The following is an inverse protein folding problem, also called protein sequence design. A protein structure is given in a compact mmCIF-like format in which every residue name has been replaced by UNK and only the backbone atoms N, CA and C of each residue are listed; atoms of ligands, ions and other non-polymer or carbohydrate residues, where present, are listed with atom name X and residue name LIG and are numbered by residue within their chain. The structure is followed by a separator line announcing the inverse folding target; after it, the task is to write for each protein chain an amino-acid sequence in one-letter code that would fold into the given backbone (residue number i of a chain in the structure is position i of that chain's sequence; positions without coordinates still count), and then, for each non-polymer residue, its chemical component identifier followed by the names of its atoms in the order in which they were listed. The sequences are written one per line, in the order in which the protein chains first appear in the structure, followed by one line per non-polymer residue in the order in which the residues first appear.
data_IF_454811262455
#
_entry.id   IF_454811262455
#
_cell.length_a   1.000
_cell.length_b   1.000
_cell.length_c   1.000
_cell.angle_alpha   90.00
_cell.angle_beta   90.00
_cell.angle_gamma   90.00
#
_symmetry.space_group_name_H-M   'P 1'
#
loop_
_entity.id
_entity.type
_entity.pdbx_description
1 polymer ?
#
# COMPACT_ATOMS: atom_id res chain seq x y z
N UNK A 1 11.45 28.34 30.49
CA UNK A 1 10.91 28.00 29.81
C UNK A 1 11.56 27.57 28.69
N UNK A 2 11.27 25.69 28.17
CA UNK A 2 12.31 25.40 27.74
C UNK A 2 11.60 25.12 26.52
N UNK A 3 12.62 25.58 25.37
CA UNK A 3 12.66 25.38 23.75
C UNK A 3 12.93 23.73 23.42
N UNK A 4 11.38 22.88 23.25
CA UNK A 4 11.41 21.91 22.60
C UNK A 4 12.22 21.99 20.94
N UNK A 5 13.50 21.48 20.91
CA UNK A 5 14.10 22.08 19.58
C UNK A 5 12.77 20.75 18.68
N UNK A 6 11.88 20.38 17.28
CA UNK A 6 11.61 19.46 16.69
C UNK A 6 12.60 19.22 15.59
N UNK A 7 13.12 18.39 15.24
CA UNK A 7 13.66 18.11 14.03
C UNK A 7 12.86 17.49 12.95
N UNK A 8 12.84 18.06 11.61
CA UNK A 8 12.26 17.61 10.69
C UNK A 8 13.53 16.80 9.52
N UNK A 9 12.58 15.90 9.35
CA UNK A 9 13.16 15.14 8.14
C UNK A 9 12.50 14.42 7.10
N UNK A 10 12.99 14.31 5.81
CA UNK A 10 12.25 14.10 4.80
C UNK A 10 13.28 13.20 3.89
N UNK A 11 12.32 11.63 3.73
CA UNK A 11 13.31 10.66 2.65
C UNK A 11 12.33 10.64 1.57
N UNK A 12 12.99 10.06 0.51
CA UNK A 12 12.23 9.29 0.01
C UNK A 12 12.52 7.64 -0.05
N UNK A 13 11.44 6.49 0.04
CA UNK A 13 11.49 5.44 0.03
C UNK A 13 10.64 4.99 -0.86
N UNK A 14 12.02 3.71 -1.30
CA UNK A 14 11.09 2.86 -2.42
C UNK A 14 10.73 1.83 -1.80
N UNK A 15 9.76 0.99 -2.34
CA UNK A 15 9.28 -0.15 -1.87
C UNK A 15 8.26 -1.38 -2.62
N UNK A 16 8.52 -2.32 -2.46
CA UNK A 16 7.86 -3.07 -3.64
C UNK A 16 6.80 -3.82 -2.95
N UNK A 17 5.04 -3.93 -3.23
CA UNK A 17 4.26 -4.18 -2.40
C UNK A 17 3.21 -4.84 -3.37
N UNK A 18 2.70 -5.88 -3.36
CA UNK A 18 1.72 -6.55 -3.87
C UNK A 18 0.68 -6.41 -3.19
N UNK A 19 -1.09 -6.74 -4.09
CA UNK A 19 -2.04 -6.59 -3.35
C UNK A 19 -2.70 -7.41 -4.23
N UNK A 20 -3.83 -8.34 -3.63
CA UNK A 20 -5.10 -9.03 -4.19
C UNK A 20 -5.91 -8.67 -3.75
N UNK A 21 -7.51 -8.62 -4.88
CA UNK A 21 -8.50 -8.50 -4.60
C UNK A 21 -9.36 -9.34 -5.88
N UNK A 22 -10.62 -9.35 -5.53
CA UNK A 22 -11.86 -9.27 -6.59
C UNK A 22 -11.70 -8.30 -7.85
N UNK A 23 -11.36 -7.05 -7.36
CA UNK A 23 -11.16 -6.24 -8.35
C UNK A 23 -10.03 -5.59 -8.67
N UNK A 24 -9.59 -4.93 -9.45
CA UNK A 24 -8.09 -3.71 -9.59
C UNK A 24 -8.29 -2.91 -8.51
N UNK A 25 -9.17 -2.46 -8.14
CA UNK A 25 -9.56 -1.22 -6.96
C UNK A 25 -9.18 -1.76 -5.62
N UNK A 26 -9.77 -2.72 -5.76
CA UNK A 26 -9.59 -3.81 -4.52
C UNK A 26 -8.08 -4.12 -4.08
N UNK A 27 -7.58 -4.53 -4.99
CA UNK A 27 -6.15 -4.56 -5.20
C UNK A 27 -5.12 -3.68 -4.81
N UNK A 28 -5.55 -2.77 -5.61
CA UNK A 28 -4.88 -1.14 -5.09
C UNK A 28 -5.53 -0.74 -4.04
N UNK A 29 -6.33 -0.72 -3.25
CA UNK A 29 -6.55 -0.40 -2.14
C UNK A 29 -5.88 -1.46 -0.81
N UNK A 30 -5.76 -2.43 -0.88
CA UNK A 30 -4.63 -2.96 -0.17
C UNK A 30 -3.07 -3.11 -0.65
N UNK A 31 -2.63 -2.06 -1.44
CA UNK A 31 -1.33 -2.07 -1.92
C UNK A 31 -0.88 -0.86 -1.02
N UNK A 32 -2.49 0.61 -0.59
CA UNK A 32 -1.82 1.63 -0.29
C UNK A 32 -2.14 2.06 1.31
N UNK A 33 -3.14 0.62 1.32
CA UNK A 33 -3.23 0.14 2.75
C UNK A 33 -1.87 -0.46 3.71
N UNK A 34 -1.20 -1.25 2.90
CA UNK A 34 0.29 -1.65 3.32
C UNK A 34 1.60 -0.92 3.14
N UNK A 35 0.94 0.20 2.00
CA UNK A 35 2.06 1.07 2.29
C UNK A 35 2.17 1.87 3.39
N UNK A 36 0.97 1.97 3.83
CA UNK A 36 0.59 3.49 5.15
C UNK A 36 1.48 2.97 6.07
N UNK A 37 1.30 1.40 6.31
CA UNK A 37 1.63 0.75 7.61
C UNK A 37 3.29 0.36 7.56
N UNK A 38 3.89 -0.20 6.25
CA UNK A 38 5.22 -0.30 6.12
C UNK A 38 5.76 1.52 6.61
N UNK A 39 5.40 2.84 5.99
CA UNK A 39 5.95 4.09 6.15
C UNK A 39 5.56 4.08 7.81
N UNK A 40 4.78 3.86 8.19
CA UNK A 40 4.29 4.28 10.25
C UNK A 40 5.51 3.26 10.54
N UNK A 41 5.76 2.22 10.44
CA UNK A 41 6.66 1.03 11.22
C UNK A 41 8.28 1.42 10.71
N UNK A 42 8.58 2.16 9.83
CA UNK A 42 9.79 3.02 9.55
C UNK A 42 10.07 4.17 10.02
N UNK A 43 9.08 4.88 10.47
CA UNK A 43 9.41 6.18 10.95
C UNK A 43 9.15 6.36 12.61
N UNK A 44 9.76 6.60 13.08
CA UNK A 44 10.11 7.25 14.68
C UNK A 44 9.88 8.48 14.68
N UNK A 45 8.45 8.86 14.62
CA UNK A 45 7.95 10.43 15.29
C UNK A 45 6.52 10.11 14.24
N UNK A 46 5.87 11.86 14.24
CA UNK A 46 4.91 11.96 13.78
C UNK A 46 4.80 12.15 12.73
N UNK A 47 4.33 11.23 11.35
CA UNK A 47 4.64 11.63 9.94
C UNK A 47 3.48 12.72 9.50
N UNK A 48 4.38 14.04 8.99
CA UNK A 48 3.25 14.95 8.67
C UNK A 48 3.02 14.79 7.02
N UNK A 49 2.97 14.08 5.91
CA UNK A 49 3.02 13.80 5.11
C UNK A 49 3.68 12.56 4.16
N UNK A 50 2.39 12.11 3.67
CA UNK A 50 3.22 10.89 2.44
C UNK A 50 2.64 11.22 1.53
N UNK A 51 2.91 10.85 0.39
CA UNK A 51 2.70 10.72 -1.11
C UNK A 51 3.60 10.08 -1.66
N UNK A 52 2.98 9.02 -2.80
CA UNK A 52 3.59 8.55 -3.53
C UNK A 52 4.42 9.74 -5.03
N UNK A 53 5.58 9.63 -5.04
CA UNK A 53 6.33 10.53 -5.89
C UNK A 53 6.35 9.17 -7.16
N UNK A 54 6.52 8.18 -7.70
CA UNK A 54 6.31 7.30 -8.50
C UNK A 54 5.83 5.79 -8.18
N UNK A 55 5.47 5.43 -9.50
CA UNK A 55 3.76 4.59 -9.14
C UNK A 55 4.49 3.77 -10.30
N UNK A 56 4.71 2.42 -10.29
CA UNK A 56 5.38 1.17 -10.92
C UNK A 56 4.74 0.19 -11.37
N UNK A 57 3.59 -0.18 -11.93
CA UNK A 57 2.82 -1.58 -11.91
C UNK A 57 3.93 -2.43 -12.79
N UNK A 58 4.61 -3.68 -11.56
CA UNK A 58 5.51 -4.13 -11.89
C UNK A 58 4.84 -5.97 -12.55
N UNK A 59 3.77 -6.12 -12.05
CA UNK A 59 2.94 -7.34 -12.70
C UNK A 59 1.08 -6.73 -12.27
N UNK A 60 0.43 -7.85 -13.11
CA UNK A 60 -1.18 -7.32 -13.16
C UNK A 60 -1.08 -8.73 -13.60
N UNK A 61 -1.95 -9.59 -12.99
CA UNK A 61 -2.21 -10.97 -13.37
C UNK A 61 -4.13 -11.07 -12.95
N UNK A 62 -5.02 -11.34 -13.73
CA UNK A 62 -6.26 -10.94 -14.07
C UNK A 62 -7.04 -12.81 -14.13
N UNK A 63 -6.98 -13.42 -13.21
CA UNK A 63 -7.70 -14.78 -13.52
C UNK A 63 -9.12 -14.78 -13.41
N UNK A 64 -9.77 -14.96 -14.03
CA UNK A 64 -11.49 -15.58 -13.87
C UNK A 64 -11.62 -17.05 -13.90
N UNK A 65 -12.37 -17.67 -12.82
CA UNK A 65 -12.41 -18.78 -12.35
C UNK A 65 -14.43 -19.09 -12.25
N UNK A 66 -14.68 -19.79 -13.07
CA UNK A 66 -16.10 -20.28 -13.06
C UNK A 66 -15.79 -21.43 -11.58
N UNK A 67 -16.01 -20.99 -11.04
CA UNK A 67 -16.62 -22.27 -9.94
C UNK A 67 -18.26 -22.65 -10.31
N UNK A 68 -17.67 -24.53 -10.45
CA UNK A 68 -19.17 -24.57 -10.94
C UNK A 68 -19.04 -25.76 -9.29
N UNK A 69 -20.00 -25.24 -8.64
CA UNK A 69 -20.62 -25.94 -7.56
C UNK A 69 -21.03 -27.21 -8.18
N UNK A 70 -20.65 -28.47 -7.49
CA UNK A 70 -20.94 -29.58 -7.69
C UNK A 70 -22.87 -30.02 -8.09
N UNK A 71 -22.82 -29.70 -9.41
CA UNK A 71 -24.25 -30.23 -9.56
C UNK A 71 -25.34 -29.42 -9.10
N UNK A 72 -25.25 -28.51 -8.22
CA UNK A 72 -27.29 -27.84 -7.76
C UNK A 72 -27.06 -26.40 -7.63
N UNK A 73 -26.12 -25.83 -8.13
CA UNK A 73 -26.01 -23.95 -7.29
C UNK A 73 -25.60 -23.15 -8.74
N UNK A 74 -25.93 -22.28 -8.58
CA UNK A 74 -26.01 -20.75 -9.13
C UNK A 74 -24.35 -20.82 -9.69
N UNK A 75 -23.96 -20.00 -10.63
CA UNK A 75 -22.41 -20.64 -11.31
C UNK A 75 -21.97 -19.11 -10.86
N UNK A 76 -21.06 -18.74 -10.12
CA UNK A 76 -20.62 -17.12 -9.36
C UNK A 76 -19.67 -17.43 -10.61
N UNK A 77 -19.07 -16.31 -11.16
CA UNK A 77 -18.10 -16.28 -11.90
C UNK A 77 -17.24 -15.46 -10.95
N UNK A 78 -16.31 -15.92 -10.13
CA UNK A 78 -15.23 -15.17 -9.25
C UNK A 78 -14.01 -14.51 -10.48
N UNK A 79 -13.73 -13.19 -10.05
CA UNK A 79 -12.69 -12.44 -10.15
C UNK A 79 -10.98 -12.33 -9.74
N UNK A 80 -9.51 -12.70 -9.97
CA UNK A 80 -8.75 -12.49 -8.81
C UNK A 80 -8.05 -11.68 -9.53
N UNK A 81 -7.61 -10.72 -8.60
CA UNK A 81 -6.63 -9.75 -9.29
C UNK A 81 -5.70 -9.75 -8.73
N UNK A 82 -4.52 -10.11 -8.85
CA UNK A 82 -3.37 -10.35 -7.90
C UNK A 82 -2.05 -9.39 -8.61
N UNK A 83 -1.63 -8.26 -7.99
CA UNK A 83 -0.92 -6.87 -8.82
C UNK A 83 -0.01 -6.69 -7.72
N UNK A 84 1.48 -6.31 -8.67
CA UNK A 84 2.78 -5.76 -7.63
C UNK A 84 3.35 -4.69 -8.20
N UNK A 85 3.12 -3.47 -7.46
CA UNK A 85 3.54 -2.40 -7.70
C UNK A 85 5.03 -1.73 -7.11
N UNK A 86 5.80 -1.50 -7.64
CA UNK A 86 6.81 -0.64 -6.72
C UNK A 86 6.53 1.01 -7.04
N UNK A 87 6.83 1.47 -5.73
CA UNK A 87 6.43 2.60 -5.30
C UNK A 87 7.50 3.35 -4.59
N UNK A 88 8.22 4.30 -5.16
CA UNK A 88 8.72 5.81 -4.47
C UNK A 88 7.60 6.75 -4.02
N UNK A 89 7.96 6.68 -2.37
CA UNK A 89 7.08 7.43 -1.55
C UNK A 89 7.97 8.44 -1.10
N UNK A 90 7.79 9.79 -1.01
CA UNK A 90 8.40 11.10 0.01
C UNK A 90 7.34 10.43 1.16
N UNK A 91 8.55 11.03 2.50
CA UNK A 91 7.86 10.80 3.77
C UNK A 91 8.25 11.99 4.04
N UNK A 92 7.83 12.75 4.88
CA UNK A 92 8.07 13.80 5.94
C UNK A 92 7.42 13.48 7.11
N UNK A 93 8.63 13.32 8.46
CA UNK A 93 8.16 13.00 10.09
C UNK A 93 8.72 14.53 10.90
N UNK A 94 8.10 14.56 11.96
CA UNK A 94 8.87 15.60 12.81
C UNK A 94 8.89 14.50 13.82
N UNK A 95 10.17 14.73 14.10
CA UNK A 95 10.57 14.14 15.66
C UNK A 95 11.01 14.80 16.72
N UNK A 96 10.20 14.72 17.85
CA UNK A 96 10.05 15.62 19.14
C UNK A 96 10.99 14.87 20.35
N UNK A 97 12.07 15.74 20.40
CA UNK A 97 12.71 15.21 21.28
C UNK A 97 12.09 15.78 22.94
N UNK A 98 11.76 15.05 23.69
CA UNK A 98 11.15 14.83 24.98
C UNK A 98 12.94 15.08 26.16
#
# INVERSE_FOLDING_TARGET
MSQRCSRFHCELVRTSLSGTGETTEEALNQILARLRRQVLQRVRGTVLFMAPVHVEVTRLDIRSYTERFLWLFWPRTRHRVDMEVQIDVEVRWLEILG
#
